data_IF_471613568301
#
_entry.id   IF_471613568301
#
_cell.length_a   1.000
_cell.length_b   1.000
_cell.length_c   1.000
_cell.angle_alpha   90.00
_cell.angle_beta   90.00
_cell.angle_gamma   90.00
#
_symmetry.space_group_name_H-M   'P 1'
#
loop_
_entity.id
_entity.type
_entity.pdbx_description
1 polymer ?
#
# COMPACT_ATOMS: atom_id res chain seq x y z
N UNK A 1 73.97 15.13 -14.13
CA UNK A 1 72.86 15.24 -14.25
C UNK A 1 71.84 13.79 -14.56
N UNK A 2 71.15 13.41 -13.27
CA UNK A 2 70.34 12.47 -13.63
C UNK A 2 69.13 12.89 -13.29
N UNK A 3 68.00 12.20 -14.92
CA UNK A 3 67.21 12.67 -15.05
C UNK A 3 66.26 11.04 -14.38
N UNK A 4 65.31 11.49 -13.16
CA UNK A 4 64.62 10.26 -13.17
C UNK A 4 63.37 10.62 -14.19
N UNK A 5 62.90 8.98 -14.52
CA UNK A 5 61.72 8.69 -15.48
C UNK A 5 60.58 8.64 -14.41
N UNK A 6 59.84 9.20 -14.28
CA UNK A 6 58.39 8.69 -13.86
C UNK A 6 57.37 8.23 -14.39
N UNK A 7 57.05 6.86 -14.65
CA UNK A 7 55.90 6.57 -15.63
C UNK A 7 54.58 7.10 -14.66
N UNK A 8 53.62 7.74 -15.47
CA UNK A 8 52.28 8.83 -15.77
C UNK A 8 51.61 7.34 -15.43
N UNK A 9 51.06 6.60 -14.62
CA UNK A 9 50.14 5.69 -14.33
C UNK A 9 48.54 6.32 -14.69
N UNK A 10 47.68 6.49 -16.27
CA UNK A 10 46.16 6.78 -16.68
C UNK A 10 45.90 5.75 -15.49
N UNK A 11 44.90 6.48 -14.52
CA UNK A 11 43.61 5.70 -13.72
C UNK A 11 42.79 6.15 -14.62
N UNK A 12 42.27 4.93 -15.05
CA UNK A 12 41.07 4.71 -15.78
C UNK A 12 39.82 4.63 -15.04
N UNK A 13 39.46 5.86 -14.57
CA UNK A 13 38.18 5.95 -13.70
C UNK A 13 36.72 5.27 -14.93
N UNK A 14 36.37 3.94 -14.90
CA UNK A 14 34.82 3.39 -15.39
C UNK A 14 34.11 4.37 -15.13
N UNK A 15 33.27 5.09 -15.06
CA UNK A 15 32.21 5.64 -14.69
C UNK A 15 30.66 4.40 -15.13
N UNK A 16 30.48 3.80 -14.30
CA UNK A 16 29.39 3.02 -14.67
C UNK A 16 28.19 3.79 -14.24
N UNK A 17 27.71 4.04 -15.48
CA UNK A 17 26.10 4.54 -15.48
C UNK A 17 24.98 3.32 -15.45
N UNK A 18 25.22 3.41 -14.18
CA UNK A 18 23.55 2.33 -14.25
C UNK A 18 22.16 3.00 -14.46
N UNK A 19 22.42 2.87 -15.47
CA UNK A 19 21.03 3.31 -16.15
C UNK A 19 19.88 2.26 -15.24
N UNK A 20 19.42 2.88 -14.60
CA UNK A 20 18.42 2.06 -13.69
C UNK A 20 16.96 2.53 -14.45
N UNK A 21 16.89 1.31 -15.52
CA UNK A 21 15.73 1.22 -16.71
C UNK A 21 14.90 0.50 -16.01
N UNK A 22 13.42 1.35 -15.73
CA UNK A 22 11.92 0.90 -15.83
C UNK A 22 11.66 -0.58 -16.23
N UNK A 23 11.40 -1.54 -16.00
CA UNK A 23 10.85 -2.75 -16.39
C UNK A 23 9.87 -2.56 -17.22
N UNK A 24 9.68 -3.18 -18.32
CA UNK A 24 8.95 -2.80 -19.62
C UNK A 24 7.99 -3.86 -19.16
N UNK A 25 7.65 -4.76 -17.99
CA UNK A 25 6.68 -5.79 -18.09
C UNK A 25 7.11 -5.95 -16.55
N UNK A 26 6.34 -6.43 -15.97
CA UNK A 26 5.82 -7.23 -14.17
C UNK A 26 5.35 -8.30 -14.24
N UNK A 27 5.28 -8.89 -13.28
CA UNK A 27 3.98 -10.30 -12.59
C UNK A 27 3.74 -9.84 -11.60
N UNK A 28 2.33 -9.66 -11.64
CA UNK A 28 1.40 -9.50 -10.03
C UNK A 28 0.65 -10.33 -9.84
N UNK A 29 0.44 -10.97 -8.54
CA UNK A 29 -0.38 -11.32 -7.66
C UNK A 29 -1.38 -11.16 -7.10
N UNK A 30 -2.39 -12.03 -6.84
CA UNK A 30 -3.58 -11.62 -5.95
C UNK A 30 -3.68 -12.74 -5.11
N UNK A 31 -4.36 -12.48 -3.97
CA UNK A 31 -4.68 -13.85 -3.02
C UNK A 31 -5.97 -13.65 -2.36
N UNK A 32 -7.08 -14.46 -3.29
CA UNK A 32 -8.66 -14.45 -2.50
C UNK A 32 -8.06 -15.33 -1.19
N UNK A 33 -8.44 -14.57 0.03
CA UNK A 33 -8.26 -15.26 1.51
C UNK A 33 -9.81 -15.33 1.70
N UNK A 34 -9.37 -16.79 2.54
CA UNK A 34 -10.83 -17.48 3.02
C UNK A 34 -10.32 -16.66 5.24
N UNK A 35 -11.07 -15.61 5.15
CA UNK A 35 -10.39 -14.86 6.08
C UNK A 35 -10.70 -15.62 7.57
N UNK A 36 -9.82 -16.02 8.22
CA UNK A 36 -9.77 -16.14 9.71
C UNK A 36 -10.93 -15.31 11.00
N UNK A 37 -11.82 -15.68 10.53
CA UNK A 37 -12.64 -13.84 11.58
C UNK A 37 -12.77 -14.69 13.24
N UNK A 38 -12.72 -13.13 13.48
CA UNK A 38 -13.14 -13.37 14.94
C UNK A 38 -14.26 -14.15 15.79
N UNK A 39 -14.21 -14.64 17.05
CA UNK A 39 -15.58 -15.21 17.49
C UNK A 39 -16.24 -13.43 17.86
N UNK A 40 -17.58 -13.19 17.48
CA UNK A 40 -18.29 -12.62 17.82
C UNK A 40 -18.82 -12.52 18.95
N UNK A 41 -17.89 -11.06 19.87
CA UNK A 41 -18.21 -11.02 21.37
C UNK A 41 -18.57 -9.67 21.41
N UNK A 42 -19.54 -9.63 22.70
CA UNK A 42 -20.24 -8.41 23.25
C UNK A 42 -19.09 -7.54 23.92
N UNK A 43 -18.25 -7.80 23.97
CA UNK A 43 -16.93 -6.92 24.60
C UNK A 43 -15.47 -7.03 24.10
N UNK A 44 -14.85 -6.15 23.47
CA UNK A 44 -13.37 -5.79 23.31
C UNK A 44 -12.55 -6.68 23.75
N UNK A 45 -12.12 -7.86 23.07
CA UNK A 45 -10.79 -8.60 23.06
C UNK A 45 -9.44 -7.79 23.38
N UNK A 46 -8.51 -9.35 24.24
CA UNK A 46 -7.26 -7.75 24.57
C UNK A 46 -6.66 -8.00 23.38
N UNK A 47 -5.34 -6.35 23.44
CA UNK A 47 -4.41 -6.35 22.31
C UNK A 47 -3.92 -7.79 22.00
N UNK A 48 -3.51 -8.43 22.76
CA UNK A 48 -2.63 -10.25 22.52
C UNK A 48 -3.68 -11.04 22.00
N UNK A 49 -5.41 -11.01 22.57
CA UNK A 49 -5.78 -11.66 21.38
C UNK A 49 -6.36 -11.63 20.21
N UNK A 50 -6.11 -10.10 20.03
CA UNK A 50 -6.58 -9.18 18.58
C UNK A 50 -4.94 -9.89 17.66
N UNK A 51 -3.67 -9.66 18.09
CA UNK A 51 -3.01 -9.71 17.63
C UNK A 51 -2.93 -11.29 17.30
N UNK A 52 -2.78 -12.42 18.11
CA UNK A 52 -2.89 -14.06 18.13
C UNK A 52 -3.88 -13.95 16.55
N UNK A 53 -5.23 -13.61 16.61
CA UNK A 53 -5.93 -13.64 15.65
C UNK A 53 -5.33 -13.38 14.31
N UNK A 54 -5.13 -11.75 13.97
CA UNK A 54 -4.16 -11.28 12.89
C UNK A 54 -2.98 -11.76 12.72
N UNK A 55 -2.33 -12.74 13.41
CA UNK A 55 -1.30 -13.24 13.40
C UNK A 55 -1.80 -14.81 12.55
N UNK A 56 -2.99 -15.37 12.63
CA UNK A 56 -2.89 -16.12 12.41
C UNK A 56 -3.46 -15.99 10.66
N UNK A 57 -4.13 -15.11 9.90
CA UNK A 57 -4.37 -14.60 9.06
C UNK A 57 -3.48 -14.36 8.26
N UNK A 58 -2.11 -13.80 8.95
CA UNK A 58 -1.01 -12.87 8.17
C UNK A 58 -0.13 -14.59 8.15
N UNK A 59 -0.14 -15.80 8.90
CA UNK A 59 0.83 -17.16 8.49
C UNK A 59 -0.34 -17.60 7.14
N UNK A 60 -1.20 -17.69 6.68
CA UNK A 60 -2.22 -18.09 5.65
C UNK A 60 -1.51 -17.02 4.06
N UNK A 61 -1.40 -15.68 4.43
CA UNK A 61 -0.84 -14.79 3.69
C UNK A 61 0.70 -14.81 3.25
N UNK A 62 1.31 -15.26 4.44
CA UNK A 62 2.64 -15.90 4.28
C UNK A 62 3.11 -17.11 2.96
N UNK A 63 2.56 -17.62 3.18
CA UNK A 63 2.45 -18.55 2.31
C UNK A 63 2.04 -18.48 0.72
N UNK A 64 0.95 -17.52 0.92
CA UNK A 64 0.62 -16.48 -0.59
C UNK A 64 1.40 -15.92 -1.10
N UNK A 65 2.32 -14.91 -0.14
CA UNK A 65 3.41 -14.15 -0.33
C UNK A 65 4.34 -14.73 -1.04
N UNK A 66 4.78 -15.79 -0.34
CA UNK A 66 5.74 -16.98 -0.78
C UNK A 66 6.39 -17.67 -1.73
N UNK A 67 4.50 -17.98 -2.05
CA UNK A 67 4.42 -18.97 -2.97
C UNK A 67 4.53 -17.79 -4.75
N UNK A 68 4.27 -16.24 -4.55
CA UNK A 68 3.86 -15.53 -5.53
C UNK A 68 5.37 -15.38 -6.08
N UNK A 69 6.23 -14.85 -4.59
CA UNK A 69 7.45 -14.37 -4.76
C UNK A 69 8.30 -15.49 -5.71
N UNK A 70 7.80 -16.87 -4.98
CA UNK A 70 8.86 -18.02 -6.22
C UNK A 70 8.56 -18.41 -8.14
N UNK A 71 7.30 -17.86 -7.92
CA UNK A 71 6.61 -17.61 -9.39
C UNK A 71 7.15 -16.43 -9.89
N UNK A 72 8.19 -15.39 -9.13
CA UNK A 72 8.70 -14.20 -9.68
C UNK A 72 7.57 -13.18 -9.77
N UNK A 73 6.56 -13.49 -9.07
CA UNK A 73 6.00 -11.90 -8.71
C UNK A 73 6.51 -10.87 -8.51
N UNK A 74 6.35 -9.81 -8.57
CA UNK A 74 6.83 -8.37 -8.38
C UNK A 74 6.07 -7.62 -7.45
N UNK A 75 4.92 -7.67 -7.32
CA UNK A 75 3.65 -7.11 -6.13
C UNK A 75 2.88 -8.58 -5.82
N UNK A 76 2.18 -8.10 -4.94
CA UNK A 76 0.87 -9.25 -4.15
C UNK A 76 -0.29 -8.33 -3.77
N UNK A 77 -0.96 -8.08 -4.48
CA UNK A 77 -2.10 -7.90 -3.23
C UNK A 77 -3.37 -9.07 -2.45
N UNK A 78 -2.93 -8.16 -1.26
CA UNK A 78 -4.30 -9.30 -0.49
C UNK A 78 -5.19 -8.41 -0.29
N UNK A 79 -6.41 -9.30 0.37
CA UNK A 79 -8.14 -8.47 -0.08
C UNK A 79 -7.97 -7.29 1.73
N UNK A 80 -9.06 -6.45 1.62
CA UNK A 80 -9.40 -5.56 2.48
C UNK A 80 -9.90 -6.60 3.66
N UNK A 81 -9.84 -6.21 5.05
CA UNK A 81 -10.12 -7.34 6.03
C UNK A 81 -9.82 -8.18 6.21
N UNK A 82 -8.63 -8.79 4.97
CA UNK A 82 -8.00 -9.95 5.26
C UNK A 82 -7.04 -10.60 6.64
N UNK A 83 -6.91 -9.90 7.64
CA UNK A 83 -5.81 -9.73 8.13
C UNK A 83 -7.06 -10.09 10.09
N UNK A 84 -8.80 -8.97 9.74
CA UNK A 84 -8.95 -9.30 10.88
C UNK A 84 -10.60 -9.61 10.99
N UNK A 85 -10.95 -9.46 9.70
CA UNK A 85 -12.57 -9.43 9.56
C UNK A 85 -13.20 -8.37 9.60
N UNK A 86 -14.70 -8.58 9.67
CA UNK A 86 -15.60 -7.94 9.35
C UNK A 86 -16.57 -6.74 10.14
N UNK A 87 -16.65 -7.47 11.44
CA UNK A 87 -17.73 -7.69 11.95
C UNK A 87 -17.28 -6.86 13.39
N UNK A 88 -17.32 -5.83 13.46
CA UNK A 88 -16.91 -4.76 14.38
C UNK A 88 -17.53 -3.70 15.34
N UNK A 89 -17.93 -2.99 16.19
CA UNK A 89 -18.28 -1.51 16.23
C UNK A 89 -16.54 -1.22 16.78
N UNK A 90 -17.16 0.54 16.90
CA UNK A 90 -15.47 1.45 17.10
C UNK A 90 -14.80 0.74 18.36
N UNK A 91 -15.21 -0.06 18.91
CA UNK A 91 -14.93 -0.29 20.37
C UNK A 91 -14.02 -1.81 20.35
N UNK A 92 -14.83 -2.57 19.98
CA UNK A 92 -14.12 -3.97 19.52
C UNK A 92 -13.09 -3.96 18.10
N UNK A 93 -13.28 -3.00 17.37
CA UNK A 93 -12.00 -2.87 16.76
C UNK A 93 -10.78 -2.39 17.24
N UNK A 94 -11.03 -1.73 18.04
CA UNK A 94 -9.74 -1.23 18.91
C UNK A 94 -8.56 -1.78 19.08
N UNK A 95 -8.66 -3.11 19.42
CA UNK A 95 -7.51 -3.54 20.22
C UNK A 95 -6.87 -4.38 18.38
N UNK A 96 -7.22 -4.52 17.64
CA UNK A 96 -6.85 -4.18 16.43
C UNK A 96 -6.34 -3.17 15.43
N UNK A 97 -6.25 -2.29 16.38
CA UNK A 97 -5.83 -0.65 15.16
C UNK A 97 -4.22 -0.53 15.70
N UNK A 98 -3.20 0.04 14.89
CA UNK A 98 -2.14 0.22 14.73
C UNK A 98 -2.14 2.09 14.30
N UNK A 99 -1.25 2.79 14.76
CA UNK A 99 -1.03 4.25 14.84
C UNK A 99 -0.10 3.68 13.17
N UNK A 100 -0.58 4.13 11.95
CA UNK A 100 0.31 3.51 11.08
C UNK A 100 1.14 5.05 10.71
N UNK A 101 2.14 5.75 10.42
CA UNK A 101 2.74 6.85 10.46
C UNK A 101 2.40 7.06 8.72
N UNK A 102 2.46 8.49 8.44
CA UNK A 102 3.15 8.66 7.04
C UNK A 102 3.81 8.05 6.04
N UNK A 103 3.79 7.49 5.04
CA UNK A 103 5.35 6.98 4.45
C UNK A 103 6.40 7.93 4.14
N UNK A 104 6.43 9.24 4.26
CA UNK A 104 7.03 10.67 4.46
C UNK A 104 8.49 10.25 5.11
N UNK A 105 7.76 9.41 6.31
CA UNK A 105 8.55 9.28 7.57
C UNK A 105 10.04 8.35 7.37
N UNK A 106 10.20 7.99 6.09
CA UNK A 106 11.21 7.04 5.33
C UNK A 106 11.36 5.65 6.32
N UNK A 107 10.69 4.80 6.90
CA UNK A 107 10.47 3.89 7.67
C UNK A 107 10.71 2.22 6.79
N UNK A 108 11.29 1.75 7.38
CA UNK A 108 11.16 0.05 7.58
C UNK A 108 11.11 -0.60 8.58
N UNK A 109 9.80 -0.98 8.77
CA UNK A 109 9.25 -1.69 10.38
C UNK A 109 10.51 -2.76 10.46
N UNK A 110 10.94 -3.59 9.41
CA UNK A 110 11.64 -4.93 9.54
C UNK A 110 12.87 -4.43 10.14
N UNK A 111 13.68 -3.55 10.42
CA UNK A 111 15.09 -2.87 10.24
C UNK A 111 14.84 -2.22 11.46
N UNK A 112 13.52 -1.52 12.06
CA UNK A 112 13.60 -0.81 12.77
C UNK A 112 12.61 -0.36 13.72
N UNK A 113 11.79 -1.70 14.16
CA UNK A 113 10.50 -2.16 14.64
C UNK A 113 10.30 -0.95 15.83
N UNK A 114 10.96 -0.73 16.46
CA UNK A 114 11.05 0.33 17.54
C UNK A 114 10.72 1.69 17.16
N UNK A 115 10.75 2.49 16.15
CA UNK A 115 10.15 3.66 15.62
C UNK A 115 9.61 4.19 16.25
N UNK A 116 8.20 3.56 16.18
CA UNK A 116 6.88 4.19 16.06
C UNK A 116 6.10 3.56 17.64
N UNK A 117 7.20 2.50 18.28
CA UNK A 117 6.24 2.21 19.17
C UNK A 117 5.93 0.64 19.16
N UNK A 118 5.18 0.38 19.14
CA UNK A 118 4.56 -1.54 19.21
C UNK A 118 3.53 -1.19 18.18
N UNK A 119 4.29 -1.47 16.83
CA UNK A 119 3.27 -2.09 15.67
C UNK A 119 3.54 -3.27 15.32
N UNK A 120 3.60 -4.05 15.83
CA UNK A 120 4.07 -5.68 15.21
C UNK A 120 3.30 -6.17 14.04
N UNK A 121 2.03 -5.71 13.57
CA UNK A 121 1.80 -6.28 12.48
C UNK A 121 2.26 -5.18 11.35
N UNK A 122 2.19 -3.63 11.36
CA UNK A 122 3.25 -2.96 10.38
C UNK A 122 4.73 -3.75 10.26
N UNK A 123 5.31 -4.34 11.28
CA UNK A 123 6.81 -5.21 11.34
C UNK A 123 6.56 -6.44 10.50
N UNK A 124 5.55 -6.96 10.87
CA UNK A 124 5.49 -8.56 10.10
C UNK A 124 5.40 -8.19 8.91
N UNK A 125 4.19 -7.61 8.18
CA UNK A 125 4.43 -7.10 7.38
C UNK A 125 5.41 -6.65 6.46
N UNK A 126 6.31 -5.45 6.59
CA UNK A 126 7.29 -5.04 6.22
C UNK A 126 8.14 -6.24 5.83
N UNK A 127 8.39 -7.08 7.39
CA UNK A 127 9.52 -8.23 7.22
C UNK A 127 9.23 -9.29 5.83
N UNK A 128 7.56 -9.91 5.97
CA UNK A 128 7.15 -10.26 4.28
C UNK A 128 7.73 -10.01 3.54
N UNK A 129 7.73 -8.99 3.10
CA UNK A 129 7.74 -7.92 1.70
C UNK A 129 9.06 -7.89 1.64
N UNK A 130 10.71 -7.64 2.66
CA UNK A 130 11.59 -7.62 2.45
C UNK A 130 12.18 -9.07 2.50
N UNK A 131 11.77 -9.99 2.93
CA UNK A 131 12.23 -11.63 2.94
C UNK A 131 11.79 -11.79 1.86
N UNK A 132 10.88 -11.99 1.34
CA UNK A 132 10.38 -12.55 -0.19
C UNK A 132 10.49 -11.27 -1.02
N UNK A 133 11.24 -10.35 -1.33
CA UNK A 133 11.74 -9.17 -2.17
C UNK A 133 10.73 -8.89 -3.15
N UNK A 134 9.42 -8.68 -2.62
CA UNK A 134 8.00 -8.68 -3.37
C UNK A 134 7.43 -7.37 -2.74
N UNK A 135 6.70 -6.51 -3.71
CA UNK A 135 5.84 -5.44 -2.94
C UNK A 135 4.54 -6.26 -2.11
N UNK A 136 4.23 -5.92 -1.20
CA UNK A 136 3.01 -6.50 -0.64
C UNK A 136 2.09 -5.62 -0.15
N UNK A 137 0.98 -5.41 -0.46
CA UNK A 137 -0.31 -4.46 -0.50
C UNK A 137 -1.05 -5.34 0.37
N UNK A 138 -1.59 -4.81 1.60
CA UNK A 138 -2.44 -5.33 2.71
C UNK A 138 -3.47 -3.98 3.09
N UNK A 139 -4.53 -4.54 3.69
CA UNK A 139 -5.19 -3.81 4.42
C UNK A 139 -5.43 -4.20 6.03
N UNK A 140 -5.12 -2.79 6.52
CA UNK A 140 -5.19 -2.83 8.28
C UNK A 140 -5.60 -1.87 8.72
N UNK A 141 -5.88 -1.77 10.00
CA UNK A 141 -6.93 -0.76 10.72
C UNK A 141 -5.76 -0.01 11.18
N UNK A 142 -5.71 1.75 10.69
CA UNK A 142 -5.22 2.57 11.71
C UNK A 142 -6.11 3.54 12.76
N UNK A 143 -4.91 3.74 13.42
CA UNK A 143 -5.85 4.77 14.95
C UNK A 143 -5.02 6.59 14.88
N UNK A 144 -5.82 7.07 15.21
CA UNK A 144 -4.98 8.77 15.52
C UNK A 144 -5.42 9.33 16.24
N UNK A 145 -5.16 8.93 17.78
CA UNK A 145 -5.40 10.07 18.67
C UNK A 145 -5.61 11.62 18.62
N UNK A 146 -6.63 12.00 18.98
CA UNK A 146 -7.14 13.07 18.94
C UNK A 146 -7.56 13.72 20.19
N UNK A 147 -7.61 15.21 20.25
CA UNK A 147 -8.32 15.81 21.76
C UNK A 147 -9.11 16.73 21.02
N UNK A 148 -9.95 17.65 22.50
CA UNK A 148 -10.88 18.68 22.29
C UNK A 148 -10.32 19.05 21.49
N UNK A 149 -8.75 20.42 20.93
CA UNK A 149 -8.83 21.00 20.49
C UNK A 149 -8.83 21.34 18.87
N UNK A 150 -9.10 19.57 18.42
CA UNK A 150 -9.80 19.14 17.11
C UNK A 150 -11.13 18.92 17.20
N UNK A 151 -12.00 19.83 16.22
CA UNK A 151 -13.32 19.72 16.64
C UNK A 151 -14.22 18.98 15.73
N UNK A 152 -13.21 18.44 15.25
CA UNK A 152 -13.71 16.72 14.19
C UNK A 152 -13.35 15.63 15.30
N UNK A 153 -12.66 15.61 16.11
CA UNK A 153 -12.50 14.69 16.89
C UNK A 153 -13.73 14.02 17.45
N UNK A 154 -13.77 12.21 17.29
CA UNK A 154 -14.55 11.27 17.70
C UNK A 154 -14.91 11.82 19.04
N UNK A 155 -16.19 11.63 20.11
CA UNK A 155 -16.03 11.79 21.39
C UNK A 155 -15.47 10.89 22.05
N UNK A 156 -15.22 9.82 21.54
CA UNK A 156 -14.38 8.83 22.30
C UNK A 156 -12.40 8.64 21.92
N UNK A 157 -12.21 9.86 21.46
CA UNK A 157 -10.55 10.89 21.51
C UNK A 157 -9.49 9.81 20.31
N UNK A 158 -10.42 9.70 19.70
CA UNK A 158 -9.38 9.12 18.12
C UNK A 158 -10.06 9.02 17.41
N UNK A 159 -9.20 9.14 16.00
CA UNK A 159 -10.05 8.18 14.56
C UNK A 159 -9.59 6.89 14.57
N UNK A 160 -10.47 6.37 13.72
CA UNK A 160 -10.05 4.37 13.18
C UNK A 160 -10.45 4.75 11.67
N UNK A 161 -9.58 4.44 10.74
CA UNK A 161 -9.57 4.13 9.75
C UNK A 161 -9.53 2.93 8.88
N UNK A 162 -10.30 2.34 7.98
CA UNK A 162 -9.75 1.03 6.64
C UNK A 162 -8.76 1.66 6.56
N UNK A 163 -7.74 1.28 6.15
CA UNK A 163 -6.31 1.68 5.91
C UNK A 163 -5.68 0.17 4.70
N UNK A 164 -5.36 0.92 3.97
CA UNK A 164 -4.46 0.08 2.78
C UNK A 164 -3.26 0.46 2.89
N UNK A 165 -2.20 -0.42 2.68
CA UNK A 165 -0.65 -0.19 3.64
C UNK A 165 0.33 -0.83 2.56
N UNK A 166 0.84 -0.30 1.91
CA UNK A 166 1.99 -0.68 0.84
C UNK A 166 3.48 -1.02 1.38
N UNK A 167 4.28 -2.03 1.26
CA UNK A 167 5.44 -2.18 1.82
C UNK A 167 6.32 -2.68 0.59
N UNK A 168 7.28 -2.15 0.11
CA UNK A 168 8.29 -2.46 -1.00
C UNK A 168 9.55 -3.64 -0.60
N UNK A 169 10.06 -4.26 -1.99
CA UNK A 169 10.69 -5.15 -1.91
C UNK A 169 11.91 -5.11 -0.58
N UNK A 170 12.02 -3.76 -0.15
CA UNK A 170 12.94 -4.02 0.85
C UNK A 170 12.17 -4.11 2.19
N UNK A 171 10.74 -3.68 2.33
CA UNK A 171 9.94 -3.42 3.26
C UNK A 171 9.39 -2.36 3.92
N UNK A 172 9.99 -0.99 2.80
CA UNK A 172 9.59 0.12 3.58
C UNK A 172 7.99 0.56 3.28
N UNK A 173 7.61 1.31 4.16
CA UNK A 173 6.09 1.93 3.86
C UNK A 173 6.17 2.49 2.88
N UNK A 174 5.94 2.65 1.94
CA UNK A 174 5.42 3.70 0.47
C UNK A 174 4.46 3.58 0.37
N UNK A 175 2.92 3.53 0.72
CA UNK A 175 1.87 4.47 0.96
C UNK A 175 0.88 4.11 2.14
N UNK A 176 0.01 5.00 2.24
CA UNK A 176 -0.90 4.54 3.70
C UNK A 176 -2.17 4.93 2.77
N UNK A 177 -3.33 4.95 2.50
CA UNK A 177 -4.54 5.38 1.90
C UNK A 177 -5.57 4.92 3.24
N UNK A 178 -6.36 5.83 3.43
CA UNK A 178 -7.57 5.82 4.48
C UNK A 178 -8.60 5.69 3.64
N UNK A 179 -9.43 4.72 3.33
CA UNK A 179 -10.80 4.44 2.70
C UNK A 179 -11.77 5.46 3.03
N UNK A 180 -11.72 6.13 1.57
CA UNK A 180 -12.73 7.42 1.75
C UNK A 180 -14.40 7.26 1.39
N UNK A 181 -14.79 6.02 0.65
CA UNK A 181 -15.94 5.73 0.71
C UNK A 181 -16.82 4.83 1.75
N UNK A 182 -16.85 4.57 2.69
CA UNK A 182 -17.45 3.71 3.80
C UNK A 182 -18.74 2.95 3.33
N UNK A 183 -19.02 1.35 3.29
CA UNK A 183 -19.52 1.28 2.98
C UNK A 183 -20.58 0.94 4.13
N UNK A 184 -22.19 1.05 4.32
CA UNK A 184 -23.13 1.39 5.26
C UNK A 184 -23.02 0.57 6.53
N UNK A 185 -22.25 -0.73 6.23
CA UNK A 185 -21.96 -1.68 7.81
C UNK A 185 -21.01 -1.12 8.27
N UNK A 186 -19.67 -0.36 8.00
CA UNK A 186 -18.59 -0.39 8.51
C UNK A 186 -18.93 1.13 9.46
N UNK A 187 -19.28 0.63 10.78
CA UNK A 187 -19.56 1.21 11.48
C UNK A 187 -18.45 1.95 12.58
N UNK A 188 -17.80 0.69 11.97
CA UNK A 188 -16.13 0.81 13.18
C UNK A 188 -15.35 2.20 12.69
N UNK A 189 -15.66 2.71 11.33
CA UNK A 189 -14.54 3.30 11.03
C UNK A 189 -15.09 4.91 10.67
N UNK A 190 -14.25 5.20 10.83
CA UNK A 190 -14.33 7.02 10.59
C UNK A 190 -13.90 7.35 9.30
N UNK A 191 -14.80 8.49 8.54
CA UNK A 191 -14.32 8.97 7.22
C UNK A 191 -13.60 9.90 7.51
N UNK A 192 -12.11 9.62 6.31
CA UNK A 192 -11.27 10.66 6.26
C UNK A 192 -12.14 12.04 6.18
N UNK A 193 -10.89 12.64 6.45
CA UNK A 193 -11.98 14.82 6.12
C UNK A 193 -11.39 14.84 5.38
N UNK A 194 -10.43 14.61 3.94
CA UNK A 194 -10.03 14.74 2.75
C UNK A 194 -9.97 13.86 1.64
N UNK A 195 -10.66 13.55 0.67
CA UNK A 195 -10.33 12.32 0.17
C UNK A 195 -8.51 12.13 -0.50
N UNK A 196 -8.06 10.90 0.11
CA UNK A 196 -6.70 11.19 -0.23
C UNK A 196 -6.41 10.51 -1.65
N UNK A 197 -5.79 11.20 -2.39
CA UNK A 197 -4.88 10.93 -3.92
C UNK A 197 -3.63 10.27 -3.29
N UNK A 198 -3.41 8.65 -2.91
CA UNK A 198 -2.38 8.21 -2.80
C UNK A 198 -1.53 7.26 -3.97
N UNK A 199 -0.79 7.84 -4.20
CA UNK A 199 0.31 7.12 -5.37
C UNK A 199 1.60 6.59 -4.88
N UNK A 200 2.25 5.33 -5.65
CA UNK A 200 3.60 4.82 -5.14
C UNK A 200 4.17 4.53 -6.38
N UNK A 201 5.66 5.18 -6.33
CA UNK A 201 6.55 4.61 -7.40
C UNK A 201 7.24 3.36 -7.52
N UNK A 202 7.64 2.51 -8.33
CA UNK A 202 8.23 0.60 -8.70
C UNK A 202 8.84 0.94 -10.06
N UNK A 203 9.81 0.41 -9.78
CA UNK A 203 10.65 0.07 -10.84
C UNK A 203 9.61 -0.32 -12.33
N UNK A 204 8.51 -0.66 -11.97
CA UNK A 204 7.60 -1.59 -12.75
C UNK A 204 6.86 -0.21 -12.81
N UNK A 205 6.13 0.68 -12.47
CA UNK A 205 5.40 1.96 -13.14
C UNK A 205 5.15 2.64 -11.94
N UNK A 206 4.00 3.90 -11.73
CA UNK A 206 3.63 4.39 -11.17
C UNK A 206 1.99 3.58 -10.58
N UNK A 207 1.56 3.72 -9.20
CA UNK A 207 0.33 2.74 -9.17
C UNK A 207 -0.44 3.89 -8.27
N UNK A 208 -1.81 4.05 -8.66
CA UNK A 208 -2.81 4.53 -7.60
C UNK A 208 -3.57 3.34 -6.95
N UNK A 209 -3.95 3.48 -5.56
CA UNK A 209 -4.73 2.75 -4.59
C UNK A 209 -5.75 3.36 -4.41
N UNK A 210 -7.00 2.57 -3.93
CA UNK A 210 -8.18 2.71 -3.05
C UNK A 210 -9.29 1.45 -3.12
N UNK A 211 -9.69 1.55 -2.48
CA UNK A 211 -10.59 -0.16 -1.42
C UNK A 211 -12.14 0.17 -1.22
N UNK A 212 -12.33 -1.01 -2.03
CA UNK A 212 -14.16 -2.01 -2.32
C UNK A 212 -14.87 -0.49 -2.86
N UNK A 213 -15.52 0.04 -1.92
CA UNK A 213 -16.49 0.93 -2.49
C UNK A 213 -16.01 1.84 -3.17
N UNK A 214 -15.16 2.54 -2.99
CA UNK A 214 -14.89 3.51 -3.51
C UNK A 214 -14.46 3.33 -5.04
N UNK A 215 -14.66 2.14 -5.32
CA UNK A 215 -14.76 1.89 -7.24
C UNK A 215 -16.56 2.76 -7.78
N UNK A 216 -17.03 2.83 -6.95
CA UNK A 216 -18.43 3.68 -7.28
C UNK A 216 -18.50 5.17 -6.77
N UNK A 217 -17.21 5.34 -6.53
CA UNK A 217 -17.29 7.18 -5.99
C UNK A 217 -16.51 7.87 -7.23
N UNK A 218 -17.37 9.20 -7.58
CA UNK A 218 -15.48 10.34 -8.07
C UNK A 218 -14.67 9.90 -7.70
N UNK A 219 -14.36 10.62 -6.15
CA UNK A 219 -13.72 10.78 -5.29
C UNK A 219 -13.24 9.10 -4.29
N UNK A 220 -12.29 8.57 -4.88
CA UNK A 220 -10.92 9.20 -5.54
C UNK A 220 -10.86 8.52 -6.58
N UNK A 221 -11.80 7.44 -7.15
CA UNK A 221 -11.97 6.39 -8.06
C UNK A 221 -12.01 7.02 -9.70
N UNK A 222 -12.15 7.93 -9.72
CA UNK A 222 -12.75 8.68 -11.05
C UNK A 222 -11.26 10.11 -11.42
N UNK A 223 -11.12 10.31 -9.89
CA UNK A 223 -9.88 11.51 -9.97
C UNK A 223 -8.98 10.81 -10.03
N UNK A 224 -8.52 9.47 -9.61
CA UNK A 224 -7.23 8.47 -9.85
C UNK A 224 -7.71 8.17 -11.37
N UNK A 225 -8.59 8.56 -11.91
CA UNK A 225 -8.22 9.07 -13.50
C UNK A 225 -8.31 9.97 -14.07
N UNK A 226 -8.97 10.75 -13.84
CA UNK A 226 -9.07 12.40 -14.81
C UNK A 226 -7.43 12.74 -14.43
N UNK A 227 -6.91 13.23 -12.68
CA UNK A 227 -5.74 13.91 -12.71
C UNK A 227 -4.83 13.36 -13.50
N UNK A 228 -4.87 12.01 -14.09
CA UNK A 228 -3.82 11.52 -15.12
C UNK A 228 -4.17 11.80 -16.18
N UNK A 229 -5.24 11.84 -16.70
CA UNK A 229 -5.76 12.25 -18.23
C UNK A 229 -4.72 13.81 -18.23
N UNK A 230 -5.26 14.72 -17.27
CA UNK A 230 -4.70 16.26 -17.26
C UNK A 230 -3.03 16.17 -17.31
N UNK A 231 -2.84 15.33 -16.55
CA UNK A 231 -0.88 15.23 -16.39
C UNK A 231 -0.36 15.15 -17.27
N UNK A 232 -1.13 14.63 -18.08
CA UNK A 232 -0.55 14.13 -19.56
C UNK A 232 -0.91 14.98 -20.55
N UNK A 233 -2.20 15.55 -20.34
CA UNK A 233 -2.78 16.74 -21.47
C UNK A 233 -1.62 18.24 -20.85
N UNK A 234 -0.63 18.30 -20.06
CA UNK A 234 -0.01 19.54 -19.19
C UNK A 234 1.51 19.09 -19.90
N UNK A 235 1.73 18.44 -20.99
CA UNK A 235 2.94 18.77 -21.19
C UNK A 235 3.04 19.07 -22.94
N UNK A 236 3.82 19.98 -22.92
CA UNK A 236 3.00 21.09 -24.51
C UNK A 236 4.35 20.40 -25.29
N UNK A 237 3.64 19.54 -26.22
CA UNK A 237 4.44 19.07 -27.79
C UNK A 237 3.00 19.30 -28.67
N UNK A 238 3.70 20.36 -29.42
CA UNK A 238 2.93 20.38 -30.80
C UNK A 238 2.25 19.13 -31.97
N UNK A 239 1.08 19.16 -31.63
CA UNK A 239 -0.04 18.07 -32.70
C UNK A 239 -0.43 17.15 -31.93
N UNK A 240 -1.92 18.19 -32.38
CA UNK A 240 -3.32 17.02 -32.15
C UNK A 240 -2.81 15.37 -32.81
N UNK A 241 -2.60 14.59 -31.61
CA UNK A 241 -2.76 13.54 -31.63
C UNK A 241 -3.43 12.56 -30.54
N UNK A 242 -5.24 11.95 -30.32
CA UNK A 242 -5.04 11.23 -29.61
C UNK A 242 -4.21 10.13 -29.64
N UNK A 243 -3.58 10.19 -28.17
CA UNK A 243 -2.84 8.97 -27.51
C UNK A 243 -4.31 8.07 -27.02
N UNK A 244 -4.02 6.22 -27.90
CA UNK A 244 -4.99 5.62 -27.31
C UNK A 244 -5.07 4.95 -25.62
N UNK A 245 -6.56 4.64 -25.16
CA UNK A 245 -7.18 4.68 -24.01
C UNK A 245 -5.82 4.10 -23.08
N UNK A 246 -5.82 4.93 -21.73
CA UNK A 246 -5.66 4.14 -20.34
C UNK A 246 -5.47 2.47 -20.46
N UNK A 247 -5.08 2.06 -19.96
CA UNK A 247 -5.24 0.31 -19.57
C UNK A 247 -5.70 1.14 -17.93
N UNK A 248 -7.03 0.85 -17.93
CA UNK A 248 -7.00 0.23 -16.25
C UNK A 248 -6.44 -0.90 -16.69
N UNK A 249 -5.85 -1.52 -16.05
CA UNK A 249 -5.29 -2.87 -15.29
C UNK A 249 -6.40 -3.02 -14.22
N UNK A 250 -7.72 -3.63 -14.08
CA UNK A 250 -8.87 -3.82 -12.89
C UNK A 250 -7.46 -5.37 -12.24
N UNK A 251 -6.46 -5.21 -11.79
CA UNK A 251 -7.12 -6.04 -10.25
C UNK A 251 -8.22 -6.59 -10.05
N UNK A 252 -9.04 -6.55 -10.62
CA UNK A 252 -10.47 -7.06 -10.51
C UNK A 252 -10.10 -8.63 -9.20
N UNK A 253 -10.01 -8.08 -7.97
CA UNK A 253 -10.09 -9.17 -7.04
C UNK A 253 -11.95 -9.75 -7.12
N UNK A 254 -12.22 -10.48 -8.07
CA UNK A 254 -13.36 -11.20 -7.91
C UNK A 254 -13.21 -12.37 -6.80
N UNK A 255 -13.60 -11.91 -5.63
CA UNK A 255 -13.57 -12.88 -4.60
C UNK A 255 -15.28 -13.60 -4.52
N UNK A 256 -15.42 -14.34 -4.22
CA UNK A 256 -17.00 -14.42 -3.52
C UNK A 256 -17.72 -13.79 -3.16
N UNK A 257 -17.46 -12.03 -2.84
CA UNK A 257 -18.12 -11.46 -2.26
C UNK A 257 -17.65 -9.54 -2.51
N UNK A 258 -17.56 -9.41 -3.64
CA UNK A 258 -16.98 -8.13 -4.19
C UNK A 258 -16.85 -6.71 -3.94
N UNK A 259 -17.29 -6.76 -2.59
CA UNK A 259 -16.93 -6.12 -1.58
C UNK A 259 -16.04 -6.14 -0.60
N UNK A 260 -15.03 -6.86 -0.49
CA UNK A 260 -13.79 -6.92 -0.14
C UNK A 260 -12.56 -7.17 -0.49
N UNK A 261 -12.31 -6.05 -1.39
CA UNK A 261 -10.97 -5.63 -2.37
C UNK A 261 -10.57 -4.63 -2.45
N UNK A 262 -8.90 -4.83 -2.11
CA UNK A 262 -7.97 -3.25 -3.02
C UNK A 262 -8.05 -3.16 -4.48
N UNK A 263 -8.36 -2.39 -5.00
CA UNK A 263 -7.49 -2.04 -5.92
C UNK A 263 -6.37 -1.29 -6.31
N UNK A 264 -5.89 -1.53 -7.40
CA UNK A 264 -4.35 -0.64 -7.82
C UNK A 264 -4.67 -0.52 -9.07
N UNK A 265 -4.42 0.54 -9.13
CA UNK A 265 -4.42 1.36 -10.69
C UNK A 265 -2.85 0.95 -11.58
N UNK A 266 -2.51 0.93 -12.31
CA UNK A 266 -0.83 1.43 -12.75
C UNK A 266 -1.44 2.40 -13.56
N UNK A 267 -0.33 3.78 -13.70
CA UNK A 267 -0.25 4.94 -14.00
C UNK A 267 0.85 4.45 -14.67
N UNK A 268 0.42 4.84 -16.38
CA UNK A 268 1.75 5.13 -17.17
C UNK A 268 2.51 6.16 -16.94
N UNK A 269 3.89 5.72 -16.50
CA UNK A 269 4.68 7.12 -16.44
C UNK A 269 5.31 7.70 -17.96
N UNK A 270 4.72 7.09 -18.87
CA UNK A 270 5.73 8.04 -20.07
C UNK A 270 4.42 7.98 -20.97
N UNK A 271 3.97 9.16 -21.60
CA UNK A 271 3.38 9.17 -23.12
C UNK A 271 4.00 7.88 -24.07
N UNK A 272 2.38 7.22 -24.29
CA UNK A 272 2.46 6.37 -24.99
C UNK A 272 2.66 6.76 -26.73
N UNK A 273 3.32 8.11 -26.86
CA UNK A 273 3.64 8.49 -28.03
C UNK A 273 4.98 8.92 -28.89
N UNK A 274 5.17 7.50 -29.43
CA UNK A 274 6.20 7.88 -30.60
C UNK A 274 5.49 7.88 -31.82
#
# INVERSE_FOLDING_TARGET
>A
MSGSYFPKCVALSALLVLSVGALDTFIAAVYEHAVILPNRTETPVSKEEALLLMNKNIDVLEKAVKLAAKQGAHIIVTPEDGIYGWVFTRESIYPYLEDIPDPEVNWIPCRDPGRFGNTPVQERLSCLAKDNSIYVVANIGDKKLCNASDPQCPPDGRYQYNTDVVFDSQGKLVARYHKYNLFAPEIQFDFPKDSEFVTFYTPFGKFGIFTCFDIFSYDPAVVVVDEFQSTALSTPQHGTTRCPSSRLFPFIQHGPRPWESIYLLQIPTTPACT
#
